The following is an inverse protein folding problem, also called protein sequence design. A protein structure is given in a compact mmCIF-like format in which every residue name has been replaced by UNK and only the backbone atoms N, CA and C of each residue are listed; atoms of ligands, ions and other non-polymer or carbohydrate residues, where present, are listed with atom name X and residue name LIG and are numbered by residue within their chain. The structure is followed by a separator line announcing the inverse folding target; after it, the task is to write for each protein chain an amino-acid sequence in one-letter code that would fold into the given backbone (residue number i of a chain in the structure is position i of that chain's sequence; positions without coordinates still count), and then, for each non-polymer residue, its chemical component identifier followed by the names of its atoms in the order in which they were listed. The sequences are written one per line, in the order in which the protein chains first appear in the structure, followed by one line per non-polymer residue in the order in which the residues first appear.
data_IF_894983635647
#
_entry.id   IF_894983635647
#
_cell.length_a   1.000
_cell.length_b   1.000
_cell.length_c   1.000
_cell.angle_alpha   90.00
_cell.angle_beta   90.00
_cell.angle_gamma   90.00
#
_symmetry.space_group_name_H-M   'P 1'
#
loop_
_entity.id
_entity.type
_entity.pdbx_description
1 polymer ?
#
# COMPACT_ATOMS: atom_id res chain seq x y z
N UNK A 1 -3.28 -7.20 -30.19
CA UNK A 1 -2.61 -7.11 -29.09
C UNK A 1 -1.52 -6.16 -28.62
N UNK A 2 -1.74 -5.66 -27.34
CA UNK A 2 -1.00 -3.98 -26.95
C UNK A 2 0.40 -4.54 -27.07
N UNK A 3 0.97 -3.41 -27.81
CA UNK A 3 2.66 -3.16 -27.75
C UNK A 3 2.91 -1.83 -26.89
N UNK A 4 3.22 -2.27 -25.38
CA UNK A 4 4.02 -0.92 -24.95
C UNK A 4 4.71 -0.55 -25.15
N UNK A 5 5.55 0.61 -24.50
CA UNK A 5 6.65 1.11 -25.00
C UNK A 5 7.31 1.36 -23.43
N UNK A 6 6.58 1.62 -22.45
CA UNK A 6 6.98 1.28 -21.52
C UNK A 6 5.93 0.57 -20.24
N UNK A 7 6.64 -0.49 -18.91
CA UNK A 7 5.82 -1.02 -18.48
C UNK A 7 6.49 -0.46 -16.93
N UNK A 8 5.98 0.12 -15.97
CA UNK A 8 5.99 0.03 -14.72
C UNK A 8 5.51 -1.07 -13.65
N UNK A 9 7.13 -1.83 -13.17
CA UNK A 9 6.17 -2.73 -11.91
C UNK A 9 6.95 -1.52 -10.25
N UNK A 10 5.57 -1.39 -9.50
CA UNK A 10 5.78 -0.83 -8.62
C UNK A 10 5.94 -2.17 -7.38
N UNK A 11 5.68 -3.24 -7.42
CA UNK A 11 5.74 -4.33 -6.73
C UNK A 11 4.99 -5.22 -6.87
N UNK A 12 5.45 -6.70 -6.43
CA UNK A 12 4.53 -8.02 -6.61
C UNK A 12 4.02 -8.36 -5.31
N UNK A 13 3.06 -8.24 -4.36
CA UNK A 13 2.36 -8.55 -3.59
C UNK A 13 1.14 -9.92 -3.75
N UNK A 14 0.90 -10.40 -2.52
CA UNK A 14 -0.09 -11.30 -3.03
C UNK A 14 -1.25 -10.79 -3.20
N UNK A 15 -2.32 -10.62 -4.20
CA UNK A 15 -3.56 -9.98 -4.25
C UNK A 15 -4.48 -10.98 -4.73
N UNK A 16 -5.80 -10.96 -4.48
CA UNK A 16 -6.92 -12.06 -4.84
C UNK A 16 -6.16 -13.49 -5.79
N UNK A 17 -6.32 -14.00 -4.34
CA UNK A 17 -5.60 -15.98 -4.54
C UNK A 17 -6.61 -16.27 -5.50
N UNK A 18 -8.03 -16.17 -5.34
CA UNK A 18 -9.27 -17.26 -6.09
C UNK A 18 -8.82 -16.34 -7.88
N UNK A 19 -8.34 -15.51 -7.69
CA UNK A 19 -8.14 -14.94 -9.32
C UNK A 19 -7.28 -14.98 -9.99
N UNK A 20 -6.39 -14.78 -9.60
CA UNK A 20 -4.83 -14.70 -10.15
C UNK A 20 -3.97 -15.85 -9.14
N UNK A 21 -4.28 -16.33 -8.95
CA UNK A 21 -3.87 -17.41 -7.77
C UNK A 21 -2.50 -17.00 -7.21
N UNK A 22 -1.26 -18.32 -6.74
CA UNK A 22 -0.49 -17.91 -6.20
C UNK A 22 0.81 -17.02 -6.85
N UNK A 23 1.15 -16.15 -6.46
CA UNK A 23 2.39 -15.10 -6.95
C UNK A 23 3.32 -15.34 -7.69
N UNK A 24 3.46 -16.91 -7.79
CA UNK A 24 4.76 -17.30 -9.12
C UNK A 24 3.85 -17.94 -10.08
N UNK A 25 2.47 -17.68 -10.08
CA UNK A 25 1.57 -17.76 -11.84
C UNK A 25 1.57 -16.45 -12.45
N UNK A 26 0.81 -15.13 -11.29
CA UNK A 26 1.41 -13.86 -12.17
C UNK A 26 2.97 -13.44 -11.99
N UNK A 27 3.39 -13.90 -11.70
CA UNK A 27 5.04 -13.77 -12.41
C UNK A 27 5.10 -14.34 -13.66
N UNK A 28 4.91 -15.60 -13.79
CA UNK A 28 5.00 -16.84 -15.18
C UNK A 28 4.39 -15.49 -16.22
N UNK A 29 3.14 -15.10 -15.82
CA UNK A 29 2.11 -14.18 -16.93
C UNK A 29 3.18 -12.99 -17.49
N UNK A 30 3.27 -12.27 -16.01
CA UNK A 30 4.07 -11.13 -16.73
C UNK A 30 5.65 -11.01 -17.46
N UNK A 31 6.77 -12.37 -17.38
CA UNK A 31 7.38 -13.06 -17.66
C UNK A 31 7.59 -13.15 -19.03
N UNK A 32 6.14 -13.78 -19.22
CA UNK A 32 5.81 -14.51 -20.44
C UNK A 32 5.24 -13.39 -21.72
N UNK A 33 4.88 -11.86 -20.77
CA UNK A 33 4.27 -10.84 -21.47
C UNK A 33 5.66 -10.23 -22.24
N UNK A 34 6.28 -9.86 -21.03
CA UNK A 34 7.57 -9.10 -20.98
C UNK A 34 8.29 -9.66 -22.31
N UNK A 35 8.22 -11.10 -22.67
CA UNK A 35 9.45 -11.99 -23.75
C UNK A 35 9.03 -11.49 -25.32
N UNK A 36 7.03 -11.22 -24.78
CA UNK A 36 6.58 -10.95 -26.22
C UNK A 36 6.57 -9.79 -26.80
N UNK A 37 7.21 -8.53 -26.17
CA UNK A 37 7.66 -7.21 -26.36
C UNK A 37 9.53 -7.04 -25.73
N UNK A 38 10.45 -7.54 -26.45
CA UNK A 38 11.92 -7.55 -25.87
C UNK A 38 12.27 -6.00 -25.59
N UNK A 39 11.19 -5.31 -26.64
CA UNK A 39 12.19 -4.07 -26.82
C UNK A 39 11.62 -3.30 -26.04
N UNK A 40 10.24 -3.38 -25.04
CA UNK A 40 10.02 -2.63 -24.28
C UNK A 40 10.57 -2.09 -22.66
N UNK A 41 10.62 -0.89 -22.43
CA UNK A 41 11.78 -1.14 -21.13
C UNK A 41 11.16 -1.19 -19.70
N UNK A 42 11.65 -1.38 -19.20
CA UNK A 42 10.72 -1.73 -17.77
C UNK A 42 11.40 -0.65 -16.68
N UNK A 43 10.71 -0.27 -16.09
CA UNK A 43 10.62 0.97 -15.22
C UNK A 43 10.13 0.09 -13.73
N UNK A 44 11.62 -0.10 -13.03
CA UNK A 44 11.36 -1.66 -11.79
C UNK A 44 11.42 -0.88 -10.48
N UNK A 45 10.99 -1.52 -9.28
CA UNK A 45 11.28 -0.91 -8.11
C UNK A 45 12.60 -2.15 -7.88
N UNK A 46 13.73 -1.51 -7.27
CA UNK A 46 14.52 -2.39 -7.17
C UNK A 46 14.56 -3.13 -6.01
N UNK A 47 14.33 -2.41 -4.91
CA UNK A 47 13.72 -2.96 -3.85
C UNK A 47 13.02 -3.87 -3.29
N UNK A 48 11.66 -3.88 -4.47
CA UNK A 48 11.37 -5.75 -4.69
C UNK A 48 12.12 -6.65 -5.18
N UNK A 49 12.37 -7.60 -4.61
CA UNK A 49 13.34 -9.15 -5.24
C UNK A 49 12.69 -9.42 -6.46
N UNK A 50 11.06 -9.30 -5.77
CA UNK A 50 10.26 -10.51 -7.13
C UNK A 50 10.28 -9.45 -8.62
N UNK A 51 10.09 -8.05 -8.42
CA UNK A 51 9.91 -7.32 -9.83
C UNK A 51 11.25 -7.36 -10.03
N UNK A 52 11.99 -7.09 -9.27
CA UNK A 52 13.88 -7.13 -9.97
C UNK A 52 14.15 -7.90 -10.55
N UNK A 53 14.01 -9.39 -10.17
CA UNK A 53 14.38 -10.67 -10.89
C UNK A 53 13.35 -10.90 -12.54
N UNK A 54 12.43 -10.63 -12.12
CA UNK A 54 11.67 -10.44 -13.65
C UNK A 54 12.17 -9.48 -14.69
N UNK A 55 12.73 -8.52 -14.38
CA UNK A 55 13.15 -7.32 -15.06
C UNK A 55 14.58 -7.69 -15.29
N UNK A 56 15.21 -8.62 -14.58
CA UNK A 56 16.44 -9.06 -14.83
C UNK A 56 17.04 -9.95 -15.89
N UNK A 57 15.69 -11.01 -15.45
CA UNK A 57 15.62 -11.98 -16.21
C UNK A 57 14.95 -12.09 -17.68
N UNK A 58 13.93 -10.86 -17.71
CA UNK A 58 13.02 -11.03 -18.87
C UNK A 58 13.98 -10.70 -20.79
N UNK A 59 14.85 -10.02 -20.52
CA UNK A 59 15.88 -9.49 -21.31
C UNK A 59 15.62 -8.29 -21.77
N UNK A 60 14.34 -8.00 -21.61
CA UNK A 60 14.18 -6.58 -21.73
C UNK A 60 15.04 -5.42 -20.95
N UNK A 61 15.20 -4.39 -22.09
CA UNK A 61 15.90 -2.93 -21.34
C UNK A 61 15.40 -2.36 -19.85
N UNK A 62 15.98 -2.02 -18.75
CA UNK A 62 15.15 -1.70 -17.50
C UNK A 62 16.22 -0.63 -17.20
N UNK A 63 15.30 0.43 -16.37
CA UNK A 63 16.09 1.16 -14.89
C UNK A 63 15.37 0.96 -13.85
N UNK A 64 16.03 0.96 -12.92
CA UNK A 64 15.66 1.34 -10.99
C UNK A 64 15.38 2.03 -10.66
N UNK A 65 14.30 2.08 -9.75
CA UNK A 65 14.39 2.93 -8.84
C UNK A 65 13.90 2.34 -7.05
N UNK A 66 14.47 2.97 -6.44
CA UNK A 66 14.33 2.54 -4.52
C UNK A 66 14.64 3.21 -4.00
N UNK A 67 14.99 2.88 -2.58
CA UNK A 67 15.36 3.91 -1.69
C UNK A 67 16.17 3.06 -0.67
N UNK A 68 17.55 3.78 -1.25
CA UNK A 68 18.97 2.92 -0.65
C UNK A 68 19.32 3.02 0.88
N UNK A 69 18.54 3.93 1.35
CA UNK A 69 18.99 3.73 3.09
C UNK A 69 17.36 3.27 3.75
N UNK A 70 17.68 2.83 5.14
CA UNK A 70 16.63 2.53 6.41
C UNK A 70 15.72 4.04 6.21
N UNK A 71 14.77 4.13 6.06
CA UNK A 71 13.17 5.01 6.59
C UNK A 71 12.85 4.82 7.91
N UNK A 72 11.88 3.65 7.43
CA UNK A 72 11.13 3.23 8.56
C UNK A 72 11.55 2.01 8.98
N UNK A 73 11.05 1.07 9.93
CA UNK A 73 11.56 0.06 10.64
C UNK A 73 10.07 -0.92 10.05
N UNK A 74 10.67 -1.98 9.48
CA UNK A 74 9.46 -2.69 9.23
C UNK A 74 9.59 -3.58 10.42
N UNK A 75 8.11 -3.91 10.53
CA UNK A 75 7.32 -4.58 11.84
C UNK A 75 8.37 -6.41 11.75
N UNK A 76 8.80 -7.04 12.37
CA UNK A 76 9.03 -8.24 12.80
C UNK A 76 8.41 -9.44 11.76
N UNK A 77 7.49 -9.36 11.85
CA UNK A 77 6.17 -10.34 11.59
C UNK A 77 5.69 -10.15 10.31
N UNK A 78 5.60 -9.38 9.35
CA UNK A 78 5.41 -9.25 7.91
C UNK A 78 5.53 -10.48 7.32
N UNK A 79 4.65 -10.06 6.64
CA UNK A 79 4.62 -12.00 6.00
C UNK A 79 5.51 -10.96 4.27
N UNK A 80 6.39 -11.84 4.25
CA UNK A 80 7.31 -11.42 2.92
C UNK A 80 7.45 -12.58 2.04
N UNK A 81 6.47 -12.23 0.40
CA UNK A 81 6.70 -13.25 -0.57
C UNK A 81 7.78 -13.15 -1.19
N UNK A 82 8.70 -12.24 -1.26
CA UNK A 82 10.03 -12.42 -1.24
C UNK A 82 11.56 -12.85 -0.62
N UNK A 83 11.00 -14.00 0.28
CA UNK A 83 11.53 -14.07 1.37
C UNK A 83 12.88 -15.31 0.85
N UNK A 84 12.49 -15.62 -0.53
CA UNK A 84 13.22 -17.13 -1.37
C UNK A 84 14.03 -16.55 -2.48
N UNK A 85 14.75 -16.88 -2.97
CA UNK A 85 15.61 -16.15 -4.16
C UNK A 85 14.97 -16.79 -5.74
N UNK A 86 14.79 -16.69 -6.15
CA UNK A 86 14.07 -16.98 -7.53
C UNK A 86 14.88 -17.39 -8.45
N UNK A 87 16.06 -17.39 -8.28
CA UNK A 87 17.49 -18.22 -9.11
C UNK A 87 17.57 -19.66 -8.32
N UNK A 88 17.96 -19.44 -7.24
CA UNK A 88 18.46 -21.04 -6.80
C UNK A 88 17.61 -21.19 -5.21
N UNK A 89 16.81 -20.59 -4.72
CA UNK A 89 15.52 -20.97 -4.11
C UNK A 89 16.22 -20.97 -2.75
N UNK A 90 17.14 -20.40 -2.26
CA UNK A 90 18.00 -19.89 -1.00
C UNK A 90 17.39 -18.76 -0.37
N UNK A 91 17.60 -18.67 0.96
CA UNK A 91 16.61 -17.60 1.45
C UNK A 91 17.35 -16.09 1.31
N UNK A 92 16.70 -15.36 1.02
CA UNK A 92 17.21 -14.03 1.16
C UNK A 92 17.80 -13.07 2.15
N UNK A 93 19.17 -12.86 1.84
CA UNK A 93 19.55 -11.87 3.46
C UNK A 93 18.88 -10.63 3.06
N UNK A 94 18.80 -9.66 3.94
CA UNK A 94 18.11 -8.53 4.07
C UNK A 94 19.09 -7.69 4.69
N UNK A 95 19.80 -6.65 4.27
CA UNK A 95 20.37 -5.16 5.50
C UNK A 95 19.27 -4.42 5.82
N UNK A 96 18.54 -4.50 5.48
CA UNK A 96 16.80 -3.53 5.96
C UNK A 96 15.88 -4.37 4.95
N UNK A 97 14.50 -3.67 5.67
CA UNK A 97 13.21 -3.71 5.13
C UNK A 97 12.77 -2.63 5.29
N UNK A 98 11.57 -2.25 4.18
CA UNK A 98 10.77 -0.96 4.40
C UNK A 98 9.87 -1.24 5.15
N UNK A 99 8.84 -2.31 4.17
CA UNK A 99 7.91 -2.62 4.74
C UNK A 99 7.74 -3.52 3.29
N UNK A 100 6.80 -5.15 3.75
CA UNK A 100 6.72 -6.40 3.65
C UNK A 100 7.82 -6.99 3.03
N UNK A 101 8.12 -6.93 2.11
CA UNK A 101 9.35 -7.74 1.09
C UNK A 101 10.31 -6.51 0.45
N UNK A 102 9.90 -5.12 0.65
CA UNK A 102 11.26 -3.98 -0.21
C UNK A 102 12.01 -3.98 0.83
N UNK A 103 13.09 -3.71 0.60
CA UNK A 103 14.74 -3.35 1.05
C UNK A 103 16.01 -3.47 0.39
N UNK A 104 16.50 -3.57 1.02
CA UNK A 104 17.96 -4.37 0.33
C UNK A 104 18.39 -5.31 0.46
N UNK A 105 18.63 -6.40 -0.58
CA UNK A 105 18.55 -7.98 -0.04
C UNK A 105 20.03 -8.59 -1.22
N UNK A 106 20.16 -9.92 -0.62
CA UNK A 106 21.23 -10.35 -1.46
C UNK A 106 20.88 -11.89 -1.14
N UNK A 107 21.23 -12.76 -1.91
CA UNK A 107 21.13 -14.54 -1.65
C UNK A 107 22.56 -14.63 -1.69
N UNK A 108 23.02 -15.45 -0.63
CA UNK A 108 24.06 -15.72 -0.11
C UNK A 108 25.09 -17.18 -0.98
N UNK A 109 23.71 -17.69 -1.76
CA UNK A 109 24.54 -18.86 -2.50
C UNK A 109 24.60 -18.60 -3.80
N UNK A 110 23.82 -17.68 -4.82
CA UNK A 110 24.22 -17.42 -5.97
C UNK A 110 24.09 -16.08 -6.27
N UNK A 111 24.39 -14.78 -5.38
CA UNK A 111 24.93 -13.60 -5.13
C UNK A 111 23.76 -12.75 -6.06
N UNK A 112 22.43 -13.07 -6.16
CA UNK A 112 21.58 -12.32 -6.99
C UNK A 112 21.01 -11.23 -5.90
N UNK A 113 21.35 -10.40 -5.99
CA UNK A 113 20.97 -8.99 -5.19
C UNK A 113 20.46 -7.79 -5.69
N UNK A 114 19.59 -6.79 -4.86
CA UNK A 114 19.09 -5.66 -5.50
C UNK A 114 19.93 -4.61 -5.90
N UNK A 115 19.77 -4.29 -7.67
CA UNK A 115 20.49 -3.58 -8.52
C UNK A 115 20.39 -2.26 -8.08
N UNK A 116 21.58 -1.77 -8.49
CA UNK A 116 22.12 -0.72 -8.42
C UNK A 116 20.71 0.49 -9.03
N UNK A 117 20.60 1.90 -8.33
CA UNK A 117 19.66 2.12 -8.40
C UNK A 117 20.03 3.39 -9.22
N UNK A 118 19.12 3.57 -10.43
CA UNK A 118 19.21 4.37 -10.84
C UNK A 118 18.56 5.96 -10.67
N UNK A 119 17.42 5.44 -10.38
CA UNK A 119 16.36 6.59 -8.96
C UNK A 119 16.00 6.45 -7.99
N UNK A 120 17.30 6.78 -7.20
CA UNK A 120 17.45 6.39 -6.11
C UNK A 120 16.44 7.60 -5.18
N UNK A 121 16.23 7.44 -4.11
CA UNK A 121 15.40 8.69 -3.40
C UNK A 121 16.28 8.30 -1.74
N UNK A 122 16.29 9.94 -1.79
CA UNK A 122 17.55 10.10 -0.17
C UNK A 122 16.52 10.97 0.60
N UNK A 123 16.97 11.52 2.16
CA UNK A 123 16.96 12.37 2.52
C UNK A 123 15.15 12.21 2.75
N UNK A 124 14.80 10.91 2.82
CA UNK A 124 13.10 11.05 2.61
C UNK A 124 12.53 11.29 4.43
N UNK A 125 11.89 12.21 4.61
CA UNK A 125 11.08 12.42 5.43
C UNK A 125 9.46 12.55 5.29
N UNK A 126 8.96 11.22 6.31
CA UNK A 126 7.63 10.94 6.45
C UNK A 126 6.69 11.96 7.71
N UNK A 127 5.45 12.24 7.27
CA UNK A 127 5.15 13.35 8.76
C UNK A 127 3.81 13.41 7.86
N UNK A 128 3.46 14.80 8.30
CA UNK A 128 1.98 15.45 7.90
C UNK A 128 2.26 16.02 6.29
N UNK A 129 3.45 16.07 5.98
CA UNK A 129 3.95 15.92 4.45
C UNK A 129 4.87 15.38 4.09
N UNK A 130 5.48 14.39 2.67
CA UNK A 130 6.12 13.87 2.63
C UNK A 130 6.93 14.25 2.11
N UNK A 131 8.34 14.22 2.07
CA UNK A 131 9.78 15.07 1.06
C UNK A 131 10.57 13.88 0.83
N UNK A 132 11.06 13.88 -0.02
CA UNK A 132 12.40 12.78 -0.49
C UNK A 132 13.53 13.90 -1.35
N UNK A 133 14.71 13.53 -1.74
CA UNK A 133 15.37 13.68 -2.85
C UNK A 133 15.65 13.17 -3.78
N UNK A 134 15.65 13.14 -4.90
CA UNK A 134 15.97 12.18 -6.35
C UNK A 134 16.72 13.24 -7.37
N UNK A 135 17.83 12.79 -7.85
CA UNK A 135 18.91 13.12 -8.73
C UNK A 135 18.74 14.75 -8.56
N UNK A 136 19.00 15.20 -7.10
CA UNK A 136 19.38 16.23 -6.49
C UNK A 136 18.08 17.07 -6.52
N UNK A 137 17.01 17.08 -6.49
CA UNK A 137 15.85 17.67 -6.62
C UNK A 137 14.90 17.12 -5.20
N UNK A 138 14.56 18.43 -4.63
CA UNK A 138 13.53 18.24 -3.44
C UNK A 138 12.30 17.70 -3.91
N UNK A 139 11.17 16.68 -3.94
CA UNK A 139 9.85 16.09 -4.34
C UNK A 139 9.39 16.56 -2.82
N UNK A 140 8.36 16.98 -2.82
CA UNK A 140 7.08 16.72 -1.79
C UNK A 140 6.19 17.02 -1.98
N UNK A 141 4.79 16.34 -1.33
CA UNK A 141 3.40 16.60 -1.60
C UNK A 141 2.89 16.25 -0.26
N UNK A 142 1.54 16.96 -0.20
CA UNK A 142 0.59 16.89 0.85
C UNK A 142 0.05 15.57 0.88
N UNK A 143 0.88 14.68 1.22
CA UNK A 143 0.54 12.75 1.14
C UNK A 143 0.93 12.63 2.53
N UNK A 144 0.09 11.60 3.22
CA UNK A 144 0.61 10.81 4.68
C UNK A 144 0.93 9.36 3.87
N UNK A 145 2.04 8.29 4.81
CA UNK A 145 2.21 7.13 4.35
C UNK A 145 3.94 6.91 3.34
N UNK A 146 4.72 5.95 4.05
CA UNK A 146 5.43 5.86 3.33
C UNK A 146 5.46 5.15 2.26
N UNK A 147 4.46 4.23 2.20
CA UNK A 147 4.38 3.70 0.61
C UNK A 147 4.38 4.73 -0.60
N UNK A 148 3.97 6.27 -0.31
CA UNK A 148 4.01 6.86 -1.31
C UNK A 148 4.99 7.23 -1.88
N UNK A 149 5.45 7.31 -1.06
CA UNK A 149 7.50 7.36 -1.30
C UNK A 149 7.56 7.00 -3.04
N UNK A 150 7.49 5.32 -2.89
CA UNK A 150 7.50 4.51 -3.97
C UNK A 150 6.33 5.12 -5.05
N UNK A 151 4.96 5.06 -4.52
CA UNK A 151 4.28 5.79 -6.13
C UNK A 151 4.79 6.89 -5.92
N UNK A 152 5.49 7.84 -5.77
CA UNK A 152 5.60 9.08 -6.36
C UNK A 152 7.54 8.95 -7.26
N UNK A 153 8.11 7.99 -6.43
CA UNK A 153 9.37 7.52 -7.19
C UNK A 153 9.15 7.05 -8.60
N UNK A 154 8.52 5.67 -8.65
CA UNK A 154 7.73 5.13 -9.83
C UNK A 154 7.20 5.82 -10.89
N UNK A 155 6.40 7.18 -10.29
CA UNK A 155 5.76 8.29 -11.66
C UNK A 155 7.37 8.75 -12.09
N UNK A 156 7.80 9.46 -11.18
CA UNK A 156 9.29 10.22 -11.23
C UNK A 156 10.30 8.96 -12.24
N UNK A 157 10.80 8.11 -12.14
CA UNK A 157 10.96 7.69 -13.11
C UNK A 157 10.50 7.02 -14.39
N UNK A 158 9.44 6.91 -14.55
CA UNK A 158 8.72 6.80 -15.32
C UNK A 158 8.46 7.76 -16.55
N UNK A 159 7.95 9.05 -15.89
CA UNK A 159 8.33 10.22 -16.83
C UNK A 159 9.96 10.85 -17.17
N UNK A 160 10.81 10.87 -16.25
CA UNK A 160 12.39 10.68 -16.79
C UNK A 160 12.70 9.47 -17.66
N UNK A 161 12.08 8.82 -17.72
CA UNK A 161 12.87 6.86 -18.74
C UNK A 161 12.07 7.78 -20.08
N UNK A 162 10.94 7.88 -20.05
CA UNK A 162 10.03 8.95 -21.27
C UNK A 162 10.73 9.76 -21.62
N UNK A 163 11.77 10.15 -21.11
CA UNK A 163 12.63 11.66 -21.87
C UNK A 163 11.83 13.51 -21.35
N UNK A 164 10.64 13.14 -20.61
CA UNK A 164 10.33 14.40 -19.90
C UNK A 164 11.33 15.04 -18.94
N UNK A 165 11.38 16.45 -18.64
CA UNK A 165 12.24 17.05 -17.58
C UNK A 165 11.03 16.75 -16.01
N UNK A 166 11.82 16.34 -15.01
CA UNK A 166 11.27 16.37 -13.66
C UNK A 166 10.22 17.79 -13.07
N UNK A 167 10.90 18.76 -13.91
CA UNK A 167 10.29 20.36 -13.38
C UNK A 167 8.97 20.81 -13.86
N UNK A 168 8.40 19.39 -14.73
CA UNK A 168 6.59 19.82 -14.77
C UNK A 168 5.56 18.89 -13.41
N UNK A 169 7.05 17.60 -13.34
CA UNK A 169 6.15 16.57 -12.04
C UNK A 169 6.11 17.65 -10.76
N UNK A 170 7.43 18.12 -10.51
CA UNK A 170 7.65 18.70 -9.30
C UNK A 170 6.73 20.10 -9.07
N UNK A 171 6.24 20.46 -10.00
CA UNK A 171 5.20 21.63 -9.45
C UNK A 171 3.78 20.99 -9.81
N UNK A 172 3.58 19.69 -10.58
CA UNK A 172 2.29 19.30 -10.42
C UNK A 172 2.14 18.51 -8.69
N UNK A 173 3.02 18.04 -8.89
CA UNK A 173 2.96 17.30 -6.75
C UNK A 173 2.71 18.42 -6.33
N UNK A 174 3.20 19.54 -6.32
CA UNK A 174 3.04 20.40 -5.06
C UNK A 174 1.49 20.83 -4.94
N UNK A 175 0.62 20.87 -6.15
CA UNK A 175 -0.68 20.74 -6.04
C UNK A 175 -1.83 19.76 -6.13
N UNK A 176 -0.63 18.18 -6.39
CA UNK A 176 -1.80 17.08 -6.14
C UNK A 176 -2.26 17.04 -4.65
N UNK A 177 -3.40 16.90 -4.61
CA UNK A 177 -4.67 16.09 -3.45
C UNK A 177 -4.87 14.51 -3.81
N UNK A 178 -4.79 13.90 -3.09
CA UNK A 178 -4.90 12.49 -3.13
C UNK A 178 -6.80 12.91 -2.72
N UNK A 179 -7.29 11.57 -3.66
CA UNK A 179 -8.42 11.40 -3.88
C UNK A 179 -8.92 10.14 -3.98
N UNK A 180 -10.17 9.54 -4.31
CA UNK A 180 -10.49 8.01 -4.23
C UNK A 180 -9.95 7.25 -3.22
N UNK A 181 -10.30 7.15 -2.04
CA UNK A 181 -9.75 6.50 -1.02
C UNK A 181 -8.70 6.42 -0.14
N UNK A 182 -7.83 8.08 -0.89
CA UNK A 182 -6.61 7.06 -0.74
C UNK A 182 -5.89 8.35 0.13
N UNK A 183 -5.84 7.90 1.89
CA UNK A 183 -5.81 9.36 2.50
C UNK A 183 -7.11 10.46 2.68
N UNK A 184 -8.22 10.14 1.87
CA UNK A 184 -9.12 10.81 1.84
C UNK A 184 -10.07 11.85 2.89
N UNK A 185 -9.76 12.42 3.14
CA UNK A 185 -10.43 13.31 4.58
C UNK A 185 -11.41 14.40 4.30
N UNK A 186 -12.76 13.87 5.31
CA UNK A 186 -13.87 14.54 5.30
C UNK A 186 -14.11 15.01 6.95
N UNK A 187 -15.17 15.60 6.82
CA UNK A 187 -15.44 16.72 8.27
C UNK A 187 -17.04 16.22 8.65
N UNK A 188 -17.27 15.30 9.74
CA UNK A 188 -19.03 14.78 9.51
C UNK A 188 -18.98 15.26 11.53
N UNK A 189 -19.69 16.10 11.46
CA UNK A 189 -20.10 16.48 13.32
C UNK A 189 -18.60 17.65 13.71
N UNK A 190 -17.40 17.91 13.45
CA UNK A 190 -16.57 18.45 14.03
C UNK A 190 -15.78 17.39 14.02
N UNK A 191 -16.23 15.66 13.75
CA UNK A 191 -15.29 14.65 13.77
C UNK A 191 -14.03 14.77 12.38
N UNK A 192 -12.91 14.31 12.31
CA UNK A 192 -12.15 14.32 11.48
C UNK A 192 -12.25 13.27 10.92
N UNK A 193 -12.80 12.44 9.76
CA UNK A 193 -12.83 11.16 8.82
C UNK A 193 -11.48 10.64 8.13
N UNK A 194 -10.69 10.11 8.05
CA UNK A 194 -10.15 9.66 6.66
C UNK A 194 -10.36 8.07 6.56
N UNK A 195 -10.82 8.22 5.32
CA UNK A 195 -11.26 7.03 4.12
C UNK A 195 -9.95 6.24 3.78
N UNK A 196 -9.47 5.40 3.95
CA UNK A 196 -8.55 4.87 3.16
C UNK A 196 -8.85 3.45 2.65
N UNK A 197 -8.27 2.93 1.80
CA UNK A 197 -8.30 1.28 0.71
C UNK A 197 -7.95 0.48 1.40
N UNK A 198 -8.33 -0.50 1.42
CA UNK A 198 -7.16 -1.88 2.59
C UNK A 198 -7.63 -3.03 1.88
N UNK A 199 -7.43 -3.63 0.55
CA UNK A 199 -8.07 -4.54 -0.13
C UNK A 199 -6.89 -5.93 0.13
N UNK A 200 -5.67 -5.67 0.45
CA UNK A 200 -4.76 -6.94 0.50
C UNK A 200 -3.72 -6.75 1.82
N UNK A 201 -3.25 -7.70 2.20
CA UNK A 201 -2.32 -7.85 3.56
C UNK A 201 -1.19 -6.98 3.28
N UNK A 202 -0.42 -6.28 2.10
CA UNK A 202 0.43 -5.64 2.58
C UNK A 202 -0.04 -4.13 2.53
N UNK A 203 -1.25 -3.76 1.98
CA UNK A 203 -1.68 -2.74 1.57
C UNK A 203 -2.65 -2.03 3.14
N UNK A 204 -3.32 -3.41 3.70
CA UNK A 204 -3.66 -3.17 5.32
C UNK A 204 -2.58 -3.21 6.02
N UNK A 205 -1.63 -3.74 6.27
CA UNK A 205 -0.03 -3.29 7.03
C UNK A 205 0.25 -1.87 7.20
N UNK A 206 0.21 -1.40 6.05
CA UNK A 206 0.59 0.28 5.76
C UNK A 206 -0.43 1.06 6.12
N UNK A 207 -1.72 0.66 5.78
CA UNK A 207 -2.68 1.67 6.58
C UNK A 207 -2.45 1.56 8.23
N UNK A 208 -2.65 0.38 8.64
CA UNK A 208 -2.22 0.67 10.52
C UNK A 208 -1.17 0.94 10.42
N UNK A 209 -0.15 0.99 9.41
CA UNK A 209 1.43 1.69 9.95
C UNK A 209 1.21 2.88 10.20
N UNK A 210 0.20 3.81 9.02
CA UNK A 210 -0.05 5.39 9.02
C UNK A 210 -0.52 5.31 10.13
N UNK A 211 -1.92 4.44 10.77
CA UNK A 211 -3.09 5.41 11.95
C UNK A 211 -2.03 4.83 13.43
N UNK A 212 -0.97 4.66 13.20
CA UNK A 212 -0.07 4.81 14.55
C UNK A 212 0.45 5.49 14.21
N UNK A 213 1.09 6.21 13.46
CA UNK A 213 1.47 7.82 13.48
C UNK A 213 1.10 8.49 13.83
N UNK A 214 -0.29 8.47 14.06
CA UNK A 214 -1.03 9.52 14.81
C UNK A 214 -1.10 9.01 16.05
N UNK A 215 -0.39 9.63 17.37
CA UNK A 215 -0.80 9.32 18.59
C UNK A 215 -2.08 10.46 19.37
N UNK A 216 -2.84 10.84 18.71
CA UNK A 216 -4.02 11.47 18.99
C UNK A 216 -4.96 9.87 19.49
N UNK A 217 -6.04 10.39 20.58
CA UNK A 217 -7.16 9.42 20.69
C UNK A 217 -8.11 9.73 19.20
N UNK A 218 -8.51 7.81 18.72
CA UNK A 218 -8.96 7.94 17.50
C UNK A 218 -9.72 6.58 17.69
N UNK A 219 -11.27 6.43 17.05
CA UNK A 219 -11.79 5.42 16.26
C UNK A 219 -11.34 4.61 15.13
N UNK A 220 -12.00 3.48 14.99
CA UNK A 220 -11.70 3.01 13.93
C UNK A 220 -12.48 2.34 13.30
N UNK A 221 -12.82 2.36 12.05
CA UNK A 221 -14.18 1.69 11.43
C UNK A 221 -13.30 0.61 10.34
N UNK A 222 -13.45 -0.84 10.76
CA UNK A 222 -13.50 -1.55 9.21
C UNK A 222 -14.29 -2.39 8.52
N UNK A 223 -14.23 -1.83 7.24
CA UNK A 223 -15.60 -2.43 6.35
C UNK A 223 -14.97 -3.43 5.28
N UNK A 224 -15.28 -4.60 5.38
CA UNK A 224 -15.40 -5.54 4.21
C UNK A 224 -16.27 -5.96 3.73
N UNK A 225 -16.27 -6.29 2.57
CA UNK A 225 -17.14 -7.20 1.82
C UNK A 225 -16.54 -7.98 0.98
N UNK A 226 -17.04 -8.87 0.45
CA UNK A 226 -16.57 -9.98 -0.45
C UNK A 226 -17.43 -10.00 -2.32
N UNK A 227 -17.71 -9.11 -2.78
CA UNK A 227 -18.55 -8.81 -4.22
C UNK A 227 -17.32 -9.25 -4.82
N UNK A 228 -17.70 -9.81 -6.18
CA UNK A 228 -17.15 -10.12 -7.34
C UNK A 228 -15.51 -9.74 -7.79
N UNK A 229 -15.95 -8.18 -7.64
CA UNK A 229 -14.41 -7.62 -7.82
C UNK A 229 -13.48 -7.43 -6.53
N UNK A 230 -13.84 -7.70 -5.60
CA UNK A 230 -13.07 -7.92 -3.97
C UNK A 230 -12.35 -9.17 -3.88
N UNK A 231 -12.85 -10.11 -4.60
CA UNK A 231 -12.68 -11.75 -5.02
C UNK A 231 -13.46 -12.42 -3.96
N UNK A 232 -13.85 -13.20 -3.78
CA UNK A 232 -14.59 -14.01 -2.38
C UNK A 232 -13.79 -14.74 -1.09
N UNK A 233 -12.56 -14.89 -1.54
CA UNK A 233 -11.71 -15.21 -0.63
C UNK A 233 -11.18 -14.35 0.27
N UNK A 234 -11.53 -14.33 1.58
CA UNK A 234 -11.33 -13.52 2.24
C UNK A 234 -10.07 -13.99 3.62
N UNK A 235 -9.54 -14.79 3.10
CA UNK A 235 -8.58 -15.67 3.91
C UNK A 235 -7.32 -14.54 4.52
N UNK A 236 -7.16 -13.70 3.69
CA UNK A 236 -5.93 -12.97 3.81
C UNK A 236 -6.21 -11.92 4.78
N UNK A 237 -7.10 -11.83 5.10
CA UNK A 237 -7.41 -11.11 6.47
C UNK A 237 -6.53 -11.65 7.53
N UNK A 238 -5.99 -12.96 7.53
CA UNK A 238 -5.23 -13.78 8.36
C UNK A 238 -4.26 -13.34 8.55
N UNK A 239 -3.52 -13.11 7.21
CA UNK A 239 -2.15 -12.42 6.97
C UNK A 239 -1.90 -10.82 7.38
N UNK A 240 -2.88 -10.38 7.93
CA UNK A 240 -3.24 -9.10 8.45
C UNK A 240 -2.40 -8.88 9.66
N UNK A 241 -1.35 -8.34 10.47
CA UNK A 241 -0.69 -7.70 11.30
C UNK A 241 -1.71 -6.69 12.29
N UNK A 242 -2.97 -6.94 12.64
CA UNK A 242 -4.29 -6.59 13.68
C UNK A 242 -3.27 -6.72 15.06
N UNK A 243 -2.47 -6.91 15.86
CA UNK A 243 -2.02 -6.76 16.86
C UNK A 243 -1.45 -5.46 16.67
N UNK A 244 -1.17 -4.98 15.87
CA UNK A 244 -0.72 -3.55 16.14
C UNK A 244 -1.36 -2.50 16.09
N UNK A 245 -2.92 -2.71 16.37
CA UNK A 245 -4.25 -2.23 17.03
C UNK A 245 -4.07 -2.41 18.61
N UNK A 246 -3.57 -3.04 19.46
CA UNK A 246 -3.31 -2.86 20.53
C UNK A 246 -2.51 -2.01 21.31
N UNK A 247 -3.08 -0.69 20.80
CA UNK A 247 -2.55 0.82 21.36
C UNK A 247 -3.63 1.47 22.29
N UNK A 248 -3.00 1.75 23.14
CA UNK A 248 -4.09 3.19 23.40
C UNK A 248 -4.55 4.21 23.46
N UNK A 249 -4.29 4.89 21.82
CA UNK A 249 -4.33 5.96 21.48
C UNK A 249 -5.78 5.45 20.78
N UNK A 250 -6.26 4.22 20.01
CA UNK A 250 -7.41 3.23 19.50
C UNK A 250 -8.04 3.15 20.86
N UNK A 251 -9.52 3.82 20.99
CA UNK A 251 -10.90 4.56 21.92
C UNK A 251 -11.39 2.95 21.24
N UNK A 252 -12.26 3.05 20.22
CA UNK A 252 -12.71 1.68 19.90
C UNK A 252 -12.44 1.52 18.50
N UNK A 253 -13.32 -0.09 18.02
CA UNK A 253 -12.88 -0.38 16.51
C UNK A 253 -14.22 -1.01 16.49
N UNK A 254 -14.90 -0.75 15.32
CA UNK A 254 -16.03 -1.21 14.78
C UNK A 254 -15.60 -1.48 13.74
N UNK A 255 -16.87 -2.93 13.33
CA UNK A 255 -16.30 -3.34 12.01
C UNK A 255 -17.92 -3.40 11.31
N UNK A 256 -18.04 -3.49 10.02
CA UNK A 256 -19.02 -3.23 8.88
C UNK A 256 -18.74 -3.95 7.91
N UNK A 257 -20.00 -3.47 6.72
CA UNK A 257 -20.29 -4.65 5.86
C UNK A 257 -20.58 -6.10 5.65
N UNK A 258 -20.30 -6.72 4.44
CA UNK A 258 -21.01 -7.63 4.46
C UNK A 258 -20.23 -8.96 5.04
N UNK A 259 -18.93 -8.85 5.22
CA UNK A 259 -18.09 -9.69 5.98
C UNK A 259 -17.60 -9.16 7.34
N UNK A 260 -18.79 -8.45 8.41
CA UNK A 260 -17.76 -7.81 9.29
C UNK A 260 -18.09 -8.68 10.73
N UNK A 261 -19.06 -9.82 10.41
CA UNK A 261 -19.17 -11.12 11.41
C UNK A 261 -17.76 -11.62 11.67
N UNK A 262 -16.97 -12.05 10.18
CA UNK A 262 -15.59 -12.69 9.79
C UNK A 262 -14.56 -11.60 10.17
N UNK A 263 -14.73 -10.83 10.07
CA UNK A 263 -13.88 -9.24 10.19
C UNK A 263 -13.81 -9.46 12.32
N UNK A 264 -14.85 -9.42 12.83
CA UNK A 264 -15.25 -9.72 14.34
C UNK A 264 -14.32 -10.64 14.16
N UNK A 265 -14.58 -11.52 13.82
CA UNK A 265 -13.72 -12.94 14.66
C UNK A 265 -12.15 -12.91 14.38
N UNK A 266 -11.77 -12.72 13.14
CA UNK A 266 -10.50 -12.29 13.09
C UNK A 266 -10.15 -11.48 14.27
N UNK A 267 -10.21 -10.61 14.82
CA UNK A 267 -9.74 -9.20 16.02
C UNK A 267 -10.03 -9.88 17.11
N UNK A 268 -11.13 -10.60 17.09
CA UNK A 268 -11.04 -11.58 18.22
C UNK A 268 -9.92 -12.60 18.71
N UNK A 269 -9.65 -13.34 17.56
CA UNK A 269 -8.44 -14.03 17.86
C UNK A 269 -7.10 -13.54 17.98
N UNK A 270 -7.23 -11.69 17.92
CA UNK A 270 -5.73 -11.29 18.93
C UNK A 270 -6.17 -10.47 19.79
N UNK A 271 -7.27 -11.23 20.41
CA UNK A 271 -7.81 -10.48 22.07
C UNK A 271 -8.27 -8.58 21.29
N UNK A 272 -8.97 -8.20 20.45
CA UNK A 272 -9.07 -6.60 20.14
C UNK A 272 -10.46 -6.95 20.08
N UNK A 273 -11.32 -6.05 21.37
CA UNK A 273 -12.62 -5.77 21.37
C UNK A 273 -13.04 -5.17 19.95
N UNK A 274 -13.94 -5.63 20.16
CA UNK A 274 -14.89 -4.73 18.38
C UNK A 274 -16.78 -4.56 18.53
N UNK A 275 -16.95 -3.43 18.13
CA UNK A 275 -18.15 -3.30 17.84
C UNK A 275 -18.64 -3.96 16.96
N UNK A 276 -20.20 -4.44 16.43
CA UNK A 276 -20.28 -4.97 15.44
C UNK A 276 -21.55 -3.88 14.85
N UNK A 277 -21.29 -3.24 13.37
CA UNK A 277 -22.25 -2.15 12.90
C UNK A 277 -22.44 -2.66 11.33
N UNK A 278 -23.53 -3.82 11.18
CA UNK A 278 -23.20 -4.43 9.08
C UNK A 278 -23.67 -2.96 8.43
N UNK A 279 -24.71 -2.16 8.91
CA UNK A 279 -24.70 -1.12 7.83
C UNK A 279 -23.96 0.30 8.30
N UNK A 280 -22.82 0.65 7.35
CA UNK A 280 -21.98 1.39 6.92
C UNK A 280 -22.56 3.09 7.30
N UNK A 281 -23.71 3.15 6.83
CA UNK A 281 -24.22 4.53 7.49
C UNK A 281 -24.61 4.60 8.93
N UNK A 282 -24.92 3.67 9.16
CA UNK A 282 -24.87 3.30 11.18
C UNK A 282 -23.60 3.38 12.14
N UNK A 283 -22.98 2.90 11.30
CA UNK A 283 -21.70 2.30 11.78
C UNK A 283 -20.78 4.09 11.82
N UNK A 284 -20.76 4.41 10.70
CA UNK A 284 -20.38 6.16 10.68
C UNK A 284 -20.70 6.98 11.80
N UNK A 285 -22.16 7.05 11.66
CA UNK A 285 -22.33 8.12 12.50
C UNK A 285 -22.44 7.42 13.91
N UNK A 286 -22.79 6.32 14.36
CA UNK A 286 -22.20 5.48 15.80
C UNK A 286 -20.61 6.19 15.94
N UNK A 287 -19.42 5.80 15.51
CA UNK A 287 -18.85 6.54 15.25
C UNK A 287 -18.44 8.10 15.56
N UNK A 288 -18.84 8.42 15.08
CA UNK A 288 -18.98 10.23 14.81
C UNK A 288 -19.47 10.59 16.70
N UNK A 289 -20.52 9.95 17.13
CA UNK A 289 -21.10 10.23 18.02
C UNK A 289 -20.04 9.98 19.20
N UNK A 290 -19.89 9.38 19.04
CA UNK A 290 -18.47 8.59 20.53
C UNK A 290 -17.57 9.98 20.77
N UNK A 291 -17.58 10.95 19.52
CA UNK A 291 -16.88 12.61 20.11
C UNK A 291 -15.05 12.18 20.52
N UNK A 292 -14.54 11.16 19.55
CA UNK A 292 -12.88 11.15 19.84
C UNK A 292 -12.07 12.31 19.06
N UNK A 293 -12.14 13.01 17.94
CA UNK A 293 -12.25 13.99 17.29
C UNK A 293 -11.62 13.21 15.92
N UNK A 294 -11.40 12.09 15.78
CA UNK A 294 -10.39 11.29 14.75
C UNK A 294 -11.28 10.21 14.34
N UNK A 295 -11.51 9.55 13.30
CA UNK A 295 -12.06 8.03 12.76
C UNK A 295 -11.45 7.71 11.82
N UNK A 296 -10.68 6.72 11.93
CA UNK A 296 -10.11 5.85 10.81
C UNK A 296 -10.67 5.07 10.15
N UNK A 297 -11.57 4.93 8.62
CA UNK A 297 -12.13 4.43 7.75
C UNK A 297 -11.44 3.68 6.98
N UNK A 298 -11.10 1.92 7.19
CA UNK A 298 -10.74 1.34 6.65
C UNK A 298 -11.32 0.43 5.87
N UNK A 299 -11.19 0.48 4.03
CA UNK A 299 -12.70 -0.20 3.48
C UNK A 299 -12.14 -1.27 2.67
N UNK A 300 -11.95 -2.31 1.87
CA UNK A 300 -11.74 -3.16 0.51
C UNK A 300 -12.47 -2.26 -0.30
N UNK A 301 -12.36 -2.74 -1.56
CA UNK A 301 -12.56 -2.13 -2.88
C UNK A 301 -14.13 -1.92 -3.10
N UNK A 302 -14.84 -3.33 -3.10
CA UNK A 302 -16.35 -2.86 -3.75
C UNK A 302 -16.66 -2.02 -2.23
N UNK A 303 -16.21 -1.45 -1.09
CA UNK A 303 -17.28 -0.73 0.19
C UNK A 303 -16.37 0.57 0.13
N UNK A 304 -15.33 0.95 -0.90
CA UNK A 304 -14.56 2.18 -0.94
C UNK A 304 -15.42 3.28 -1.52
N UNK A 305 -16.42 2.55 -2.55
CA UNK A 305 -17.52 4.15 -3.52
C UNK A 305 -18.40 4.22 -2.40
N UNK A 306 -18.93 3.08 -1.84
CA UNK A 306 -20.28 3.11 -1.51
C UNK A 306 -20.36 3.84 0.04
N UNK A 307 -18.96 3.48 0.61
CA UNK A 307 -18.79 4.23 1.97
C UNK A 307 -18.52 5.84 1.79
N UNK A 308 -17.50 6.05 0.47
CA UNK A 308 -16.84 7.59 0.43
C UNK A 308 -18.84 8.88 0.11
N UNK A 309 -19.28 8.02 -0.67
CA UNK A 309 -20.91 8.20 -0.44
C UNK A 309 -21.55 8.76 0.05
N UNK A 310 -21.73 7.78 1.20
CA UNK A 310 -21.77 7.89 2.63
C UNK A 310 -21.41 8.99 3.32
N UNK A 311 -19.79 8.96 3.52
CA UNK A 311 -19.19 10.22 3.96
C UNK A 311 -19.69 11.37 3.35
N UNK A 312 -19.51 11.57 2.37
CA UNK A 312 -19.63 12.92 1.26
C UNK A 312 -21.59 13.40 1.43
N UNK A 313 -22.02 12.61 1.61
CA UNK A 313 -23.51 12.91 2.02
C UNK A 313 -23.77 13.36 3.59
N UNK A 314 -23.39 12.81 4.51
CA UNK A 314 -22.88 13.22 6.06
C UNK A 314 -22.03 14.87 6.22
N UNK A 315 -21.35 14.42 5.20
CA UNK A 315 -20.16 15.77 5.39
C UNK A 315 -20.77 17.34 4.86
N UNK A 316 -22.21 16.82 3.63
CA UNK A 316 -22.82 17.84 3.21
C UNK A 316 -23.73 17.97 4.07
N UNK A 317 -24.79 17.19 5.51
CA UNK A 317 -25.81 17.43 6.13
C UNK A 317 -25.29 18.47 7.23
N UNK A 318 -25.05 19.93 6.64
CA UNK A 318 -25.02 20.85 7.88
C UNK A 318 -26.00 21.04 8.38
N UNK A 319 -26.43 20.65 9.82
CA UNK A 319 -27.11 21.32 10.60
C UNK A 319 -27.17 23.18 10.74
#
# INVERSE_FOLDING_TARGET
AIHPDYMVMTNLFRDQLDRYGEIDITMNILEEMMRKVPEMKVIVNGDDALSAYLAMDSGNPYVTYGISKPVVQSAANEIREGRFCKKCGERLQYSFYHYSQLGDYKCPKCGFQRPALQYDAYDVKVGEQLSFRVEDKLLSANYKGFYNVYNILAAYAAIRTAGFSGNSFYEMLKSFNPENGRMEQFRIEGTGVMLNLAKNPAGFNQNISAVMQDKSPKDIMIVINDNAQDGRDISWLWDVDFDLLKEESIRSITVSGIRCQDMRLRLKYVDIPSELEPDVESAVKSCVKKGTGNLYVLVNYTALFSTRNILKKLEGEKK
#
